data_IF_214241705291
#
_entry.id   IF_214241705291
#
_cell.length_a   1.000
_cell.length_b   1.000
_cell.length_c   1.000
_cell.angle_alpha   90.00
_cell.angle_beta   90.00
_cell.angle_gamma   90.00
#
_symmetry.space_group_name_H-M   'P 1'
#
loop_
_entity.id
_entity.type
_entity.pdbx_description
1 polymer ?
#
# COMPACT_ATOMS: atom_id res chain seq x y z
N UNK A 1 6.43 24.42 -29.24
CA UNK A 1 4.96 23.62 -28.77
C UNK A 1 4.32 22.83 -29.71
N UNK A 2 4.62 21.59 -30.04
CA UNK A 2 3.77 20.43 -30.64
C UNK A 2 5.20 19.22 -30.77
N UNK A 3 4.41 18.56 -29.33
CA UNK A 3 4.71 16.94 -29.16
C UNK A 3 3.53 16.78 -29.03
N UNK A 4 2.41 15.87 -29.22
CA UNK A 4 1.53 15.52 -28.55
C UNK A 4 2.05 14.75 -27.06
N UNK A 5 1.42 15.62 -26.22
CA UNK A 5 1.32 15.50 -25.05
C UNK A 5 0.95 14.17 -24.69
N UNK A 6 1.04 13.43 -24.35
CA UNK A 6 0.86 11.65 -23.84
C UNK A 6 0.16 11.64 -22.60
N UNK A 7 -0.93 11.99 -22.84
CA UNK A 7 -1.88 11.66 -21.62
C UNK A 7 -1.57 10.66 -20.57
N UNK A 8 -1.67 10.72 -19.22
CA UNK A 8 -0.99 9.12 -18.41
C UNK A 8 -2.58 8.53 -18.03
N UNK A 9 -2.43 7.60 -18.38
CA UNK A 9 -3.65 6.34 -18.57
C UNK A 9 -4.84 6.89 -19.74
N UNK A 10 -4.08 7.16 -20.80
CA UNK A 10 -5.20 7.85 -21.76
C UNK A 10 -6.97 6.89 -21.81
N UNK A 11 -6.45 5.47 -21.49
CA UNK A 11 -7.55 4.80 -21.74
C UNK A 11 -8.91 5.33 -20.85
N UNK A 12 -8.75 6.07 -19.84
CA UNK A 12 -9.77 6.56 -18.58
C UNK A 12 -9.36 7.71 -18.10
N UNK A 13 -8.62 8.32 -18.66
CA UNK A 13 -8.32 9.83 -18.16
C UNK A 13 -9.87 10.59 -18.68
N UNK A 14 -10.26 11.54 -17.71
CA UNK A 14 -11.62 12.23 -17.67
C UNK A 14 -12.66 11.57 -18.74
N UNK A 15 -12.75 10.21 -17.86
CA UNK A 15 -13.68 9.13 -18.65
C UNK A 15 -14.98 9.28 -18.00
N UNK A 16 -14.62 9.83 -16.15
CA UNK A 16 -16.30 10.19 -15.41
C UNK A 16 -16.72 11.99 -15.12
N UNK A 17 -17.56 11.62 -16.24
CA UNK A 17 -18.26 13.30 -16.08
C UNK A 17 -18.54 13.73 -14.58
N UNK A 18 -18.05 14.93 -14.24
CA UNK A 18 -18.30 15.61 -12.78
C UNK A 18 -19.98 16.36 -12.62
N UNK A 19 -20.89 16.34 -12.16
CA UNK A 19 -21.63 17.39 -11.69
C UNK A 19 -21.18 19.01 -11.45
N UNK A 20 -21.83 19.72 -12.04
CA UNK A 20 -21.77 20.98 -12.12
C UNK A 20 -22.55 21.69 -11.19
N UNK A 21 -23.17 20.66 -9.89
CA UNK A 21 -23.59 21.38 -9.26
C UNK A 21 -23.35 21.55 -8.00
N UNK A 22 -23.77 22.25 -6.95
CA UNK A 22 -22.87 22.85 -5.44
C UNK A 22 -23.83 21.58 -4.32
N UNK A 23 -24.33 20.89 -4.75
CA UNK A 23 -24.81 19.32 -3.84
C UNK A 23 -23.33 19.15 -3.46
N UNK A 24 -23.17 18.82 -2.42
CA UNK A 24 -21.72 18.15 -1.79
C UNK A 24 -22.09 16.45 -1.59
N UNK A 25 -22.68 16.15 -1.86
CA UNK A 25 -23.13 14.59 -1.32
C UNK A 25 -23.15 13.54 -3.14
N UNK A 26 -23.50 14.80 -4.00
CA UNK A 26 -23.58 14.31 -4.99
C UNK A 26 -22.22 14.66 -5.68
N UNK A 27 -21.68 15.73 -5.55
CA UNK A 27 -20.21 15.71 -6.21
C UNK A 27 -19.22 14.73 -5.40
N UNK A 28 -19.41 14.30 -4.07
CA UNK A 28 -18.56 13.20 -3.26
C UNK A 28 -18.83 12.21 -4.38
N UNK A 29 -19.50 11.38 -4.20
CA UNK A 29 -20.36 10.47 -4.51
C UNK A 29 -19.94 10.33 -6.33
N UNK A 30 -19.61 11.51 -7.11
CA UNK A 30 -18.60 11.20 -8.12
C UNK A 30 -16.76 11.34 -8.14
N UNK A 31 -16.76 11.84 -7.18
CA UNK A 31 -15.35 11.91 -6.86
C UNK A 31 -15.21 10.56 -5.98
N UNK A 32 -15.75 9.57 -5.63
CA UNK A 32 -15.16 8.73 -4.51
C UNK A 32 -14.91 7.56 -5.37
N UNK A 33 -13.91 6.50 -5.38
CA UNK A 33 -13.19 5.88 -6.39
C UNK A 33 -12.02 5.61 -6.43
N UNK A 34 -11.29 6.79 -6.91
CA UNK A 34 -9.45 7.09 -6.95
C UNK A 34 -9.21 6.75 -5.45
N UNK A 35 -9.60 7.15 -4.26
CA UNK A 35 -9.28 6.83 -2.99
C UNK A 35 -9.09 5.41 -2.56
N UNK A 36 -10.49 4.72 -3.55
CA UNK A 36 -10.03 2.95 -2.70
C UNK A 36 -9.50 1.90 -3.17
N UNK A 37 -9.19 2.43 -4.47
CA UNK A 37 -7.89 1.74 -5.30
C UNK A 37 -6.60 2.45 -4.89
N UNK A 38 -6.21 3.83 -4.28
CA UNK A 38 -5.24 4.00 -3.33
C UNK A 38 -5.25 3.06 -2.05
N UNK A 39 -5.93 3.19 -1.31
CA UNK A 39 -5.75 2.97 0.53
C UNK A 39 -5.93 1.35 0.34
N UNK A 40 -6.50 0.74 -1.08
CA UNK A 40 -6.16 -1.15 -0.99
C UNK A 40 -4.54 -1.12 -0.88
N UNK A 41 -3.94 -0.54 -1.25
CA UNK A 41 -2.56 -0.94 -1.20
C UNK A 41 -2.01 -0.48 0.04
N UNK A 42 -2.22 0.18 0.76
CA UNK A 42 -2.10 0.23 2.59
C UNK A 42 -2.90 -1.13 3.32
N UNK A 43 -3.07 -1.84 2.95
CA UNK A 43 -4.09 -3.36 2.94
C UNK A 43 -3.42 -4.77 2.55
N UNK A 44 -2.05 -4.05 2.00
CA UNK A 44 -1.65 -5.39 1.39
C UNK A 44 -1.11 -6.19 2.44
N UNK A 45 -0.92 -7.92 2.26
CA UNK A 45 -0.47 -8.43 2.97
C UNK A 45 0.86 -8.34 3.64
N UNK A 46 2.24 -7.71 3.13
CA UNK A 46 3.05 -6.71 3.88
C UNK A 46 3.41 -6.23 4.96
N UNK A 47 1.86 -5.24 4.96
CA UNK A 47 1.47 -4.47 6.49
C UNK A 47 1.06 -5.58 7.20
N UNK A 48 0.72 -6.44 6.88
CA UNK A 48 0.10 -7.29 8.27
C UNK A 48 0.72 -7.77 9.21
N UNK A 49 2.07 -8.27 9.10
CA UNK A 49 3.02 -8.85 9.33
C UNK A 49 3.72 -8.17 10.16
N UNK A 50 4.15 -7.23 9.95
CA UNK A 50 4.57 -5.75 10.58
C UNK A 50 3.73 -5.28 11.92
N UNK A 51 2.49 -5.51 11.41
CA UNK A 51 1.53 -5.26 12.34
C UNK A 51 1.01 -6.16 13.47
N UNK A 52 0.63 -7.51 13.08
CA UNK A 52 -0.16 -8.42 13.94
C UNK A 52 1.30 -8.80 14.96
N UNK A 53 2.69 -8.66 14.54
CA UNK A 53 4.09 -9.08 15.21
C UNK A 53 4.04 -8.11 16.04
N UNK A 54 3.91 -6.60 15.67
CA UNK A 54 4.10 -5.09 16.58
C UNK A 54 3.08 -5.65 17.68
N UNK A 55 1.95 -5.75 17.74
CA UNK A 55 0.35 -6.49 19.08
C UNK A 55 1.35 -7.57 19.36
N UNK A 56 2.09 -8.58 18.71
CA UNK A 56 2.05 -9.70 19.61
C UNK A 56 3.34 -9.19 20.81
N UNK A 57 4.12 -8.64 20.55
CA UNK A 57 5.42 -8.40 20.94
C UNK A 57 5.27 -6.60 21.99
N UNK A 58 4.18 -5.59 21.66
CA UNK A 58 4.18 -4.60 22.52
C UNK A 58 2.73 -3.81 22.72
N UNK A 59 2.32 -5.06 22.26
CA UNK A 59 0.40 -4.59 23.08
C UNK A 59 -0.05 -3.78 22.19
N UNK A 60 -0.86 -2.97 22.80
CA UNK A 60 -1.22 -1.20 22.08
C UNK A 60 0.04 -0.42 21.65
N UNK A 61 1.46 -0.56 22.21
CA UNK A 61 2.13 0.70 22.10
C UNK A 61 2.59 1.42 20.69
N UNK A 62 2.12 0.80 19.99
CA UNK A 62 2.96 0.98 18.15
C UNK A 62 1.47 1.39 17.84
N UNK A 63 0.45 1.35 18.37
CA UNK A 63 -1.19 2.17 17.49
C UNK A 63 -1.01 3.28 17.33
N UNK A 64 -0.73 4.10 17.73
CA UNK A 64 0.31 5.38 17.93
C UNK A 64 1.69 5.48 16.87
N UNK A 65 2.15 5.06 16.25
CA UNK A 65 2.72 4.92 15.35
C UNK A 65 2.07 4.82 14.09
N UNK A 66 1.20 3.67 13.97
CA UNK A 66 -0.09 3.53 12.99
C UNK A 66 -0.41 4.92 12.40
N UNK A 67 -1.24 5.43 13.94
CA UNK A 67 -2.37 6.70 13.52
C UNK A 67 -0.82 7.87 12.73
N UNK A 68 -0.13 8.29 12.84
CA UNK A 68 1.06 9.18 12.89
C UNK A 68 1.66 8.70 11.23
N UNK A 69 1.71 7.59 10.96
CA UNK A 69 2.23 6.91 9.75
C UNK A 69 0.88 7.10 8.49
N UNK A 70 -0.39 6.50 9.06
CA UNK A 70 -1.80 7.08 8.00
C UNK A 70 -1.55 8.53 7.78
N UNK A 71 -1.76 9.29 9.03
CA UNK A 71 -1.74 10.84 8.44
C UNK A 71 -0.67 11.47 7.80
N UNK A 72 0.64 10.62 7.87
CA UNK A 72 1.81 11.00 6.47
C UNK A 72 1.19 10.66 5.15
N UNK A 73 0.49 9.21 5.39
CA UNK A 73 0.34 8.85 4.29
C UNK A 73 -0.65 9.71 3.43
N UNK A 74 -1.80 9.95 4.35
CA UNK A 74 -2.88 11.11 4.04
C UNK A 74 -2.43 12.16 3.29
N UNK A 75 -1.42 12.91 3.95
CA UNK A 75 -0.46 14.27 3.58
C UNK A 75 -0.12 14.06 1.93
N UNK A 76 0.97 12.84 2.01
CA UNK A 76 1.47 12.82 0.71
C UNK A 76 0.83 12.36 -0.45
N UNK A 77 -0.47 11.49 -0.13
CA UNK A 77 -1.74 10.90 -0.94
C UNK A 77 -2.02 12.21 -1.48
N UNK A 78 -2.82 13.46 -0.70
CA UNK A 78 -3.48 14.54 -1.11
C UNK A 78 -2.16 15.55 -1.84
N UNK A 79 -1.00 15.64 -1.57
CA UNK A 79 0.32 16.29 -2.37
C UNK A 79 0.60 15.31 -3.95
N UNK A 80 0.00 14.05 -4.00
CA UNK A 80 0.06 13.96 -5.40
C UNK A 80 -0.90 13.74 -6.03
N UNK A 81 -2.46 13.28 -5.48
CA UNK A 81 -3.44 13.63 -6.06
C UNK A 81 -3.29 14.81 -6.55
N UNK A 82 -3.06 15.84 -5.69
CA UNK A 82 -3.35 17.73 -6.55
C UNK A 82 -2.17 17.83 -7.67
N UNK A 83 -1.25 17.52 -7.68
CA UNK A 83 0.10 17.70 -8.60
C UNK A 83 -0.59 16.55 -10.25
N UNK A 84 -1.10 15.63 -9.65
CA UNK A 84 -2.54 15.32 -10.76
C UNK A 84 -3.36 16.55 -11.35
N UNK A 85 -4.23 16.86 -10.69
CA UNK A 85 -5.67 17.08 -10.92
C UNK A 85 -4.78 18.80 -11.75
N UNK A 86 -3.81 19.37 -10.62
CA UNK A 86 -3.44 20.48 -11.40
C UNK A 86 -2.20 20.93 -12.06
N UNK A 87 -1.40 19.76 -12.41
CA UNK A 87 -0.60 19.79 -13.64
C UNK A 87 -0.95 18.95 -15.19
N UNK A 88 -2.50 17.97 -14.89
CA UNK A 88 -2.58 17.36 -15.77
C UNK A 88 -1.15 16.08 -16.12
N UNK A 89 -0.29 15.68 -15.48
CA UNK A 89 0.58 15.18 -15.48
C UNK A 89 0.34 13.92 -13.84
N UNK A 90 0.88 12.65 -14.04
CA UNK A 90 1.17 12.43 -13.25
C UNK A 90 2.48 12.29 -12.66
N UNK A 91 2.99 11.68 -11.60
CA UNK A 91 4.55 12.00 -10.74
C UNK A 91 5.59 11.64 -11.85
N UNK A 92 5.16 10.44 -12.38
CA UNK A 92 6.16 9.44 -13.49
C UNK A 92 6.44 10.79 -14.66
N UNK A 93 5.76 11.33 -15.28
CA UNK A 93 6.08 12.14 -16.17
C UNK A 93 6.50 13.38 -15.87
N UNK A 94 6.26 14.54 -14.69
CA UNK A 94 6.81 15.17 -14.12
C UNK A 94 8.11 15.02 -13.83
N UNK A 95 8.22 13.72 -12.62
CA UNK A 95 9.39 14.12 -12.48
C UNK A 95 10.81 13.26 -13.92
N UNK A 96 10.16 12.72 -14.97
CA UNK A 96 10.97 12.90 -15.78
C UNK A 96 11.34 13.63 -16.41
N UNK A 97 10.46 14.67 -16.67
CA UNK A 97 10.31 16.19 -17.18
C UNK A 97 11.24 16.91 -17.07
N UNK A 98 11.45 17.24 -15.72
CA UNK A 98 12.32 17.91 -14.71
C UNK A 98 13.78 16.89 -14.55
N UNK A 99 14.04 16.11 -14.92
CA UNK A 99 15.53 15.44 -14.43
C UNK A 99 16.13 15.03 -15.59
N UNK A 100 17.19 14.65 -15.65
CA UNK A 100 18.11 15.02 -16.87
C UNK A 100 18.13 12.70 -16.75
N UNK A 101 18.32 12.76 -17.96
CA UNK A 101 18.11 11.35 -18.66
C UNK A 101 18.73 9.96 -17.72
N UNK A 102 19.85 10.78 -17.12
CA UNK A 102 20.53 9.28 -16.38
C UNK A 102 19.66 8.95 -14.83
N UNK A 103 19.09 10.33 -14.54
CA UNK A 103 18.25 9.99 -13.37
C UNK A 103 17.07 9.85 -13.95
N UNK A 104 16.56 10.25 -14.80
CA UNK A 104 15.11 9.53 -14.84
C UNK A 104 15.18 8.11 -15.32
N UNK A 105 16.65 7.29 -15.78
CA UNK A 105 16.17 5.83 -16.34
C UNK A 105 16.71 4.76 -15.07
N UNK A 106 17.58 5.63 -13.54
CA UNK A 106 17.69 5.26 -12.55
C UNK A 106 16.51 5.62 -11.86
N UNK A 107 15.79 6.40 -11.70
CA UNK A 107 14.45 5.95 -11.19
C UNK A 107 13.50 5.67 -11.56
N UNK A 108 13.57 5.34 -12.98
CA UNK A 108 12.33 4.19 -13.34
C UNK A 108 12.91 2.67 -12.96
N UNK A 109 14.27 2.31 -12.67
CA UNK A 109 14.94 0.94 -12.33
C UNK A 109 14.26 0.62 -11.02
N UNK A 110 14.73 1.64 -10.25
CA UNK A 110 14.25 1.49 -8.45
C UNK A 110 12.71 1.43 -8.88
N UNK A 111 12.16 1.79 -9.37
CA UNK A 111 10.67 1.37 -9.01
C UNK A 111 9.97 0.60 -9.67
N UNK A 112 10.53 0.01 -10.95
CA UNK A 112 10.26 -1.27 -11.31
C UNK A 112 10.47 -2.24 -10.05
N UNK A 113 11.55 -2.25 -9.53
CA UNK A 113 12.23 -2.92 -8.72
C UNK A 113 11.45 -3.08 -7.14
N UNK A 114 10.78 -2.08 -7.08
CA UNK A 114 9.63 -1.54 -6.20
C UNK A 114 8.40 -2.59 -6.00
N UNK A 115 7.96 -1.90 -7.38
CA UNK A 115 6.69 -2.46 -8.09
C UNK A 115 7.10 -4.31 -8.00
N UNK A 116 8.08 -4.57 -8.15
CA UNK A 116 8.61 -6.04 -8.27
C UNK A 116 8.61 -6.46 -6.55
N UNK A 117 8.83 -6.16 -5.28
CA UNK A 117 9.28 -6.21 -4.38
C UNK A 117 7.70 -6.35 -3.67
N UNK A 118 6.95 -5.07 -3.97
CA UNK A 118 5.27 -5.50 -3.89
C UNK A 118 4.79 -6.91 -4.32
N UNK A 119 4.79 -6.59 -5.30
CA UNK A 119 4.28 -7.86 -6.08
C UNK A 119 4.62 -9.20 -5.98
N UNK A 120 6.02 -9.52 -5.47
CA UNK A 120 6.29 -10.86 -4.92
C UNK A 120 5.41 -11.03 -3.10
N UNK A 121 5.14 -10.35 -2.29
CA UNK A 121 4.96 -9.76 -1.17
C UNK A 121 2.94 -10.53 -1.73
N UNK A 122 2.46 -9.70 -2.95
CA UNK A 122 1.52 -10.63 -3.00
C UNK A 122 0.95 -12.13 -3.61
N UNK A 123 2.28 -12.21 -4.41
CA UNK A 123 2.00 -13.78 -4.80
C UNK A 123 2.31 -14.46 -3.57
N UNK A 124 3.52 -14.44 -2.68
CA UNK A 124 3.52 -15.02 -1.97
C UNK A 124 2.35 -15.23 -0.89
N UNK A 125 1.82 -13.98 -0.15
CA UNK A 125 0.63 -13.75 0.17
C UNK A 125 -0.88 -14.48 -0.22
N UNK A 126 -0.78 -14.88 -1.71
CA UNK A 126 -1.86 -15.25 -2.76
C UNK A 126 -1.85 -16.64 -2.33
N UNK A 127 -0.88 -17.56 -3.02
CA UNK A 127 -0.19 -18.58 -2.59
C UNK A 127 -0.29 -19.09 -1.25
N UNK A 128 0.26 -18.47 -0.20
CA UNK A 128 -0.01 -18.80 0.88
C UNK A 128 -1.50 -19.33 1.48
N UNK A 129 -2.52 -18.69 0.86
CA UNK A 129 -3.79 -18.46 1.22
C UNK A 129 -4.39 -19.75 0.42
N UNK A 130 -3.70 -19.96 -0.64
CA UNK A 130 -4.39 -20.86 -1.54
C UNK A 130 -4.04 -22.30 -1.03
N UNK A 131 -2.92 -22.24 -0.29
CA UNK A 131 -2.64 -23.50 0.57
C UNK A 131 -2.90 -23.71 1.38
N UNK A 132 -3.43 -22.41 2.03
CA UNK A 132 -4.25 -23.03 3.82
C UNK A 132 -5.65 -23.27 3.07
N UNK A 133 -6.54 -22.66 2.65
CA UNK A 133 -7.49 -22.83 2.17
C UNK A 133 -7.74 -24.36 1.39
N UNK A 134 -7.00 -24.21 0.43
CA UNK A 134 -7.58 -25.72 -0.54
C UNK A 134 -6.31 -26.68 -0.27
N UNK A 135 -5.70 -26.91 0.68
CA UNK A 135 -4.35 -27.73 0.93
C UNK A 135 -3.98 -27.87 -0.75
N UNK A 136 -3.59 -27.42 -1.50
CA UNK A 136 -2.86 -27.05 -2.40
C UNK A 136 -1.03 -26.68 -2.36
N UNK A 137 -0.23 -27.94 -2.82
CA UNK A 137 0.75 -27.64 -2.55
C UNK A 137 1.41 -26.21 -2.81
N UNK A 138 2.19 -25.36 -2.40
CA UNK A 138 2.79 -24.40 -2.38
C UNK A 138 3.83 -24.06 -3.78
N UNK A 139 4.36 -24.77 -4.22
CA UNK A 139 4.92 -24.65 -5.18
C UNK A 139 3.56 -24.60 -6.69
N UNK A 140 2.64 -25.32 -6.50
CA UNK A 140 1.16 -25.49 -7.88
C UNK A 140 0.93 -23.60 -7.69
N UNK A 141 0.60 -23.60 -5.91
CA UNK A 141 -0.13 -22.10 -5.95
C UNK A 141 0.20 -21.22 -6.57
N UNK A 142 1.57 -20.80 -5.89
CA UNK A 142 2.63 -20.31 -6.65
C UNK A 142 2.57 -20.01 -7.97
N UNK A 143 2.63 -20.96 -8.70
CA UNK A 143 1.99 -20.78 -10.34
C UNK A 143 1.23 -20.68 -10.40
N UNK A 144 -0.04 -21.43 -10.10
CA UNK A 144 -1.23 -20.87 -10.09
C UNK A 144 -1.87 -19.32 -10.18
N UNK A 145 -0.72 -18.49 -9.40
CA UNK A 145 -1.10 -16.98 -8.87
C UNK A 145 -0.51 -16.35 -10.49
N UNK A 146 0.04 -17.40 -11.12
CA UNK A 146 0.18 -16.16 -12.40
C UNK A 146 -0.71 -16.29 -13.79
N UNK A 147 -1.95 -17.21 -13.17
CA UNK A 147 -3.18 -17.36 -13.91
C UNK A 147 -4.56 -15.85 -13.33
N UNK A 148 -3.72 -14.46 -12.56
CA UNK A 148 -4.14 -13.42 -12.20
C UNK A 148 -4.01 -12.45 -13.59
N UNK A 149 -3.22 -12.74 -14.71
CA UNK A 149 -3.07 -12.31 -15.72
C UNK A 149 -4.40 -12.26 -16.49
N UNK A 150 -5.24 -13.31 -16.39
CA UNK A 150 -6.46 -13.37 -16.93
C UNK A 150 -7.67 -12.75 -16.56
N UNK A 151 -7.78 -13.35 -14.95
CA UNK A 151 -8.14 -11.87 -14.00
C UNK A 151 -8.28 -10.98 -14.50
N UNK A 152 -7.05 -10.46 -14.29
CA UNK A 152 -6.75 -8.73 -14.73
C UNK A 152 -7.30 -8.66 -16.15
N UNK A 153 -6.74 -9.05 -17.40
CA UNK A 153 -8.18 -9.46 -18.57
C UNK A 153 -9.53 -9.50 -18.56
N UNK A 154 -10.10 -9.93 -17.58
CA UNK A 154 -11.46 -10.15 -17.21
C UNK A 154 -11.79 -8.90 -16.67
N UNK A 155 -11.10 -8.58 -15.71
CA UNK A 155 -11.20 -7.09 -14.86
C UNK A 155 -11.74 -5.65 -15.85
N UNK A 156 -10.41 -6.00 -16.54
CA UNK A 156 -10.32 -4.80 -18.13
C UNK A 156 -11.53 -4.65 -19.02
N UNK A 157 -12.25 -5.61 -19.34
CA UNK A 157 -13.52 -5.58 -19.53
C UNK A 157 -14.65 -4.87 -18.71
N UNK A 158 -14.34 -4.92 -17.73
CA UNK A 158 -15.28 -3.72 -17.13
C UNK A 158 -15.09 -2.05 -16.98
N UNK A 159 -15.70 -1.59 -16.91
CA UNK A 159 -15.23 0.09 -16.72
C UNK A 159 -15.12 0.65 -15.43
N UNK A 160 -14.31 1.52 -15.43
CA UNK A 160 -13.49 2.20 -13.94
C UNK A 160 -14.69 1.56 -13.22
N UNK A 161 -15.79 2.24 -12.84
CA UNK A 161 -16.67 2.14 -11.88
C UNK A 161 -17.09 0.92 -11.26
N UNK A 162 -16.98 0.11 -12.30
CA UNK A 162 -16.87 -1.42 -11.46
C UNK A 162 -15.90 -2.16 -11.28
N UNK A 163 -14.96 -1.64 -10.96
CA UNK A 163 -13.15 -2.23 -10.91
C UNK A 163 -13.42 -1.38 -9.38
N UNK A 164 -13.61 -0.07 -9.38
CA UNK A 164 -13.64 0.30 -8.15
C UNK A 164 -15.03 0.05 -7.46
N UNK A 165 -15.94 -0.20 -7.37
CA UNK A 165 -17.08 -1.15 -6.89
C UNK A 165 -16.18 -3.05 -6.08
N UNK A 166 -15.34 -3.34 -7.08
CA UNK A 166 -14.94 -4.70 -6.57
C UNK A 166 -13.83 -4.53 -5.74
N UNK A 167 -13.06 -3.40 -5.94
CA UNK A 167 -11.93 -3.11 -5.47
C UNK A 167 -12.62 -2.62 -3.48
N UNK A 168 -13.60 -1.89 -3.55
CA UNK A 168 -14.56 -1.56 -2.34
C UNK A 168 -15.00 -2.76 -1.53
N UNK A 169 -15.49 -3.83 -2.59
CA UNK A 169 -15.92 -5.03 -1.92
C UNK A 169 -15.07 -5.96 -1.13
N UNK A 170 -13.69 -5.83 -1.56
CA UNK A 170 -13.07 -6.69 -1.36
C UNK A 170 -12.06 -5.67 0.02
N UNK A 171 -12.22 -4.49 0.07
CA UNK A 171 -11.69 -4.03 1.87
C UNK A 171 -12.78 -3.89 2.57
N UNK A 172 -14.13 -3.99 2.11
CA UNK A 172 -15.09 -4.09 2.89
C UNK A 172 -15.01 -5.96 3.52
N UNK A 173 -14.73 -6.64 2.89
CA UNK A 173 -14.63 -7.93 2.98
C UNK A 173 -13.34 -7.79 3.85
N UNK A 174 -12.08 -7.94 3.99
CA UNK A 174 -11.33 -7.58 4.71
C UNK A 174 -11.71 -7.12 6.01
N UNK A 175 -11.78 -5.83 6.19
CA UNK A 175 -12.48 -4.90 7.43
C UNK A 175 -13.30 -5.46 8.26
N UNK A 176 -14.29 -6.48 7.75
CA UNK A 176 -15.48 -6.94 8.55
C UNK A 176 -14.96 -8.00 8.87
N UNK A 177 -14.17 -9.18 8.52
CA UNK A 177 -13.07 -10.14 8.39
C UNK A 177 -12.65 -9.68 10.13
N UNK A 178 -11.88 -8.82 10.45
CA UNK A 178 -11.12 -8.72 10.90
C UNK A 178 -11.37 -7.52 12.06
N UNK A 179 -12.77 -6.91 11.79
CA UNK A 179 -13.54 -6.30 13.02
C UNK A 179 -14.10 -7.52 13.72
N UNK A 180 -14.58 -8.73 13.17
CA UNK A 180 -15.07 -9.55 13.49
C UNK A 180 -13.68 -10.56 14.49
N UNK A 181 -13.12 -11.33 13.91
CA UNK A 181 -12.11 -11.56 14.84
C UNK A 181 -11.81 -10.59 16.37
N UNK A 182 -11.60 -9.59 15.86
CA UNK A 182 -10.84 -8.64 16.79
C UNK A 182 -11.89 -8.55 18.21
N UNK A 183 -13.55 -8.42 17.28
CA UNK A 183 -14.72 -8.57 18.63
C UNK A 183 -14.52 -9.68 19.37
N UNK A 184 -14.46 -10.89 18.98
CA UNK A 184 -14.19 -12.24 19.58
C UNK A 184 -13.21 -12.09 20.46
N UNK A 185 -12.20 -11.21 20.00
CA UNK A 185 -11.16 -11.47 21.05
C UNK A 185 -11.00 -10.37 22.29
N UNK A 186 -11.97 -10.11 22.54
CA UNK A 186 -12.60 -8.96 23.82
C UNK A 186 -11.39 -8.66 24.40
N UNK A 187 -10.87 -7.18 23.52
CA UNK A 187 -9.69 -6.28 23.41
C UNK A 187 -9.88 -5.49 25.05
N UNK A 188 -8.81 -4.87 25.44
CA UNK A 188 -8.99 -4.01 26.51
C UNK A 188 -9.68 -2.23 25.82
N UNK A 189 -10.49 -1.80 26.09
CA UNK A 189 -10.93 -0.85 25.04
C UNK A 189 -9.92 0.52 25.53
N UNK A 190 -9.79 0.80 26.86
CA UNK A 190 -8.57 1.22 27.75
C UNK A 190 -7.22 1.04 27.15
N UNK A 191 -7.01 0.05 26.88
CA UNK A 191 -5.75 -0.37 26.74
C UNK A 191 -5.50 0.34 24.96
N UNK A 192 -6.50 0.01 24.33
CA UNK A 192 -6.54 0.81 23.04
C UNK A 192 -6.48 2.18 22.73
N UNK A 193 -7.13 2.90 23.78
CA UNK A 193 -7.22 4.45 23.61
C UNK A 193 -5.69 4.95 24.46
N UNK A 194 -5.04 4.36 25.04
CA UNK A 194 -3.95 4.82 25.65
C UNK A 194 -2.67 4.60 24.62
N UNK A 195 -2.92 3.08 24.14
CA UNK A 195 -2.13 3.19 23.04
C UNK A 195 -1.64 3.83 21.80
N UNK A 196 -2.72 4.64 21.62
CA UNK A 196 -3.05 5.89 20.75
C UNK A 196 -2.49 7.48 20.55
N UNK A 197 -2.19 6.81 22.98
CA UNK A 197 -1.57 8.04 23.39
C UNK A 197 0.07 8.17 23.04
N UNK A 198 1.19 9.08 22.83
CA UNK A 198 2.38 9.46 22.46
C UNK A 198 3.09 8.40 23.46
N UNK A 199 3.62 7.84 23.36
CA UNK A 199 4.51 7.01 24.68
C UNK A 199 6.03 6.91 24.38
N UNK A 200 6.85 7.45 25.22
CA UNK A 200 7.98 7.78 25.15
C UNK A 200 8.95 6.58 25.59
N UNK A 201 8.15 4.80 25.33
CA UNK A 201 8.95 3.59 25.30
C UNK A 201 9.16 2.97 24.13
N UNK A 202 9.12 4.04 23.05
CA UNK A 202 9.89 3.96 21.98
C UNK A 202 11.23 4.17 21.35
N UNK A 203 11.89 4.50 22.42
CA UNK A 203 13.18 4.83 22.48
C UNK A 203 13.83 4.51 23.57
N UNK A 204 13.39 3.89 24.08
CA UNK A 204 13.62 2.33 25.23
C UNK A 204 14.73 1.32 24.70
N UNK A 205 15.65 1.00 25.22
CA UNK A 205 16.49 -0.48 24.87
C UNK A 205 15.80 -1.09 24.41
N UNK A 206 15.67 -2.43 23.73
CA UNK A 206 14.84 -3.81 23.66
C UNK A 206 14.96 -4.60 24.74
N UNK A 207 13.23 -5.39 24.90
CA UNK A 207 13.46 -6.28 25.61
C UNK A 207 14.39 -7.28 25.38
N UNK A 208 15.07 -8.53 26.10
CA UNK A 208 15.98 -9.33 25.81
C UNK A 208 15.04 -10.30 25.18
N UNK A 209 15.34 -10.50 24.25
CA UNK A 209 14.78 -11.75 22.82
C UNK A 209 13.67 -11.00 22.16
N UNK A 210 13.37 -10.10 21.97
CA UNK A 210 12.58 -8.77 21.06
C UNK A 210 13.21 -8.23 20.28
N UNK A 211 12.61 -8.11 18.65
CA UNK A 211 13.35 -6.94 17.88
C UNK A 211 13.24 -5.33 18.66
N UNK A 212 13.82 -4.45 18.43
CA UNK A 212 13.86 -3.26 18.60
C UNK A 212 12.43 -2.64 18.32
N UNK A 213 11.14 -2.25 19.57
CA UNK A 213 10.43 -1.38 19.14
C UNK A 213 10.32 -0.45 18.37
N UNK A 214 11.39 0.12 17.91
CA UNK A 214 11.89 0.94 16.81
C UNK A 214 11.72 0.64 15.31
N UNK A 215 12.35 -0.65 15.53
CA UNK A 215 12.42 -0.95 14.40
C UNK A 215 11.21 -1.78 14.09
N UNK A 216 10.32 -2.41 14.78
CA UNK A 216 8.83 -2.77 14.22
C UNK A 216 8.29 -1.63 13.88
N UNK A 217 8.42 -0.26 14.40
CA UNK A 217 7.84 0.80 14.56
C UNK A 217 8.24 1.62 12.92
N UNK A 218 9.60 1.44 12.89
CA UNK A 218 9.91 2.04 11.33
C UNK A 218 9.54 0.60 10.40
N UNK A 219 9.15 -0.52 10.44
CA UNK A 219 8.88 -1.71 9.58
C UNK A 219 7.08 -1.02 9.28
N UNK A 220 6.39 -0.52 10.20
CA UNK A 220 5.24 0.07 10.15
C UNK A 220 4.91 0.79 9.71
N UNK A 221 5.77 2.01 9.75
CA UNK A 221 5.95 3.38 8.98
C UNK A 221 6.75 3.18 7.30
N UNK A 222 7.37 2.54 7.57
CA UNK A 222 7.92 2.14 5.81
C UNK A 222 6.84 1.62 4.89
N UNK A 223 5.62 0.49 5.52
CA UNK A 223 5.44 -0.55 5.08
C UNK A 223 3.44 0.15 4.62
N UNK A 224 3.52 1.30 5.42
CA UNK A 224 2.37 2.00 5.14
C UNK A 224 3.19 3.39 3.84
N UNK A 225 3.85 3.99 3.79
CA UNK A 225 3.82 4.77 2.90
C UNK A 225 4.38 4.09 1.58
N UNK A 226 4.17 3.54 0.90
CA UNK A 226 4.25 3.06 -0.66
C UNK A 226 4.95 3.89 -1.52
N UNK A 227 5.72 3.83 -2.31
CA UNK A 227 6.16 4.97 -3.33
C UNK A 227 4.99 4.65 -4.46
N UNK A 228 5.34 3.64 -4.88
CA UNK A 228 4.20 3.52 -6.25
C UNK A 228 2.65 3.62 -6.06
N UNK A 229 2.18 3.72 -4.50
CA UNK A 229 0.56 4.32 -4.53
C UNK A 229 0.83 5.79 -4.95
N UNK A 230 1.66 6.85 -5.11
CA UNK A 230 2.36 8.53 -4.92
C UNK A 230 1.88 8.39 -6.46
N UNK A 231 2.42 7.44 -7.41
CA UNK A 231 2.10 7.70 -8.76
C UNK A 231 1.02 7.24 -9.05
N UNK A 232 0.30 6.25 -8.51
CA UNK A 232 -1.18 5.67 -8.56
C UNK A 232 -2.11 6.65 -8.72
N UNK A 233 -2.18 7.39 -7.53
CA UNK A 233 -2.97 8.29 -7.07
C UNK A 233 -2.50 9.57 -7.83
N UNK A 234 -1.50 9.95 -8.30
CA UNK A 234 -1.44 11.17 -9.22
C UNK A 234 -2.14 10.85 -10.95
N UNK A 235 -2.16 9.62 -10.85
CA UNK A 235 -2.52 9.26 -12.63
C UNK A 235 -3.98 9.28 -11.92
N UNK A 236 -4.67 8.68 -10.91
CA UNK A 236 -6.15 8.19 -10.86
C UNK A 236 -6.81 9.58 -10.25
N UNK A 237 -6.26 10.72 -9.85
CA UNK A 237 -6.70 11.83 -9.64
C UNK A 237 -7.24 12.72 -10.81
N UNK A 238 -6.97 11.89 -12.08
CA UNK A 238 -6.87 12.71 -13.62
C UNK A 238 -8.27 11.56 -14.16
N UNK A 239 -8.51 10.75 -13.57
CA UNK A 239 -9.80 10.22 -14.11
C UNK A 239 -11.27 10.45 -14.37
N UNK A 240 -11.52 11.60 -13.49
CA UNK A 240 -12.53 12.98 -13.50
C UNK A 240 -12.35 14.01 -14.22
N UNK A 241 -13.50 14.51 -14.94
CA UNK A 241 -13.54 15.32 -16.31
C UNK A 241 -13.47 16.88 -15.22
N UNK A 242 -12.24 17.51 -15.57
CA UNK A 242 -12.15 18.91 -14.84
C UNK A 242 -12.33 20.07 -16.12
N UNK A 243 -12.68 21.07 -15.52
CA UNK A 243 -12.25 22.37 -16.66
C UNK A 243 -11.16 23.17 -15.95
N UNK A 244 -10.04 23.06 -16.44
CA UNK A 244 -8.89 23.89 -15.59
C UNK A 244 -9.05 25.18 -16.00
N UNK A 245 -9.61 25.60 -17.05
CA UNK A 245 -10.17 27.14 -17.42
C UNK A 245 -10.79 27.79 -16.38
N UNK A 246 -11.72 27.12 -15.63
CA UNK A 246 -11.74 27.64 -14.11
C UNK A 246 -11.55 26.81 -12.81
N UNK A 247 -10.86 27.98 -12.09
CA UNK A 247 -10.01 27.82 -11.13
C UNK A 247 -10.96 27.32 -10.32
N UNK A 248 -11.66 27.72 -10.37
CA UNK A 248 -13.03 27.01 -9.02
C UNK A 248 -13.01 25.43 -9.42
N UNK A 249 -13.56 25.30 -10.24
CA UNK A 249 -13.20 24.05 -10.61
C UNK A 249 -12.19 23.23 -10.48
N UNK A 250 -11.29 23.55 -10.47
CA UNK A 250 -9.53 22.53 -9.77
C UNK A 250 -9.50 22.58 -8.77
N UNK A 251 -10.63 24.03 -7.60
CA UNK A 251 -10.15 23.69 -6.39
C UNK A 251 -11.26 23.03 -5.62
N UNK A 252 -12.52 22.53 -6.42
CA UNK A 252 -13.73 21.97 -6.18
C UNK A 252 -13.25 20.19 -6.08
N UNK A 253 -12.52 20.18 -7.07
CA UNK A 253 -11.72 18.85 -7.66
C UNK A 253 -10.78 18.36 -6.71
N UNK A 254 -9.57 18.97 -6.17
CA UNK A 254 -8.83 19.24 -5.15
C UNK A 254 -9.10 18.90 -3.85
N UNK A 255 -10.66 19.26 -3.56
CA UNK A 255 -11.16 19.65 -2.41
C UNK A 255 -11.73 17.94 -2.08
N UNK A 256 -12.41 17.53 -3.03
CA UNK A 256 -13.35 16.14 -3.20
C UNK A 256 -12.58 14.86 -3.27
N UNK A 257 -11.44 15.16 -4.04
CA UNK A 257 -10.48 14.05 -4.28
C UNK A 257 -9.39 14.04 -2.64
N UNK A 258 -9.72 15.27 -2.17
CA UNK A 258 -8.21 15.07 -0.82
C UNK A 258 -9.71 14.36 0.12
N UNK A 259 -11.14 14.59 0.29
CA UNK A 259 -12.46 13.84 0.79
C UNK A 259 -12.28 12.27 0.36
N UNK A 260 -12.16 11.94 -0.31
CA UNK A 260 -12.16 10.61 -0.96
C UNK A 260 -11.01 10.09 -0.46
N UNK A 261 -9.43 10.50 -0.61
CA UNK A 261 -8.44 9.86 -0.22
C UNK A 261 -8.43 9.71 1.40
N UNK A 262 -8.87 10.81 1.77
CA UNK A 262 -8.79 10.98 3.50
C UNK A 262 -9.64 9.62 3.82
N UNK A 263 -10.77 9.55 3.72
CA UNK A 263 -11.83 8.98 4.11
C UNK A 263 -11.58 7.06 3.95
N UNK A 264 -10.98 6.82 2.91
CA UNK A 264 -10.22 5.33 2.24
C UNK A 264 -9.13 5.45 2.89
N UNK A 265 -8.00 6.39 3.07
CA UNK A 265 -6.97 6.01 4.02
C UNK A 265 -7.46 6.03 5.36
N UNK A 266 -8.44 6.55 6.00
CA UNK A 266 -9.28 6.18 7.29
C UNK A 266 -9.36 4.92 7.67
N UNK A 267 -9.93 4.48 6.28
CA UNK A 267 -10.76 2.88 6.44
C UNK A 267 -9.09 2.27 6.53
N UNK A 268 -8.49 2.66 5.56
CA UNK A 268 -6.70 1.63 5.84
C UNK A 268 -6.29 1.75 7.51
N UNK A 269 -6.12 2.88 7.86
CA UNK A 269 -5.93 3.25 9.07
C UNK A 269 -6.41 2.08 10.19
N UNK A 270 -7.65 1.75 9.97
CA UNK A 270 -8.61 1.33 11.00
C UNK A 270 -8.10 -0.38 10.45
N UNK A 271 -7.95 -0.66 9.46
CA UNK A 271 -7.52 -1.98 9.31
C UNK A 271 -6.18 -2.56 10.28
N UNK A 272 -5.32 -1.45 9.78
CA UNK A 272 -3.93 -1.90 10.38
C UNK A 272 -4.20 -1.76 11.64
N UNK A 273 -4.90 -0.76 12.56
CA UNK A 273 -5.04 -0.58 14.15
C UNK A 273 -5.64 -2.04 14.22
N UNK A 274 -6.78 -2.32 13.38
CA UNK A 274 -7.31 -4.00 13.86
C UNK A 274 -6.25 -4.99 13.88
N UNK A 275 -5.39 -5.01 13.01
CA UNK A 275 -4.24 -6.10 12.48
C UNK A 275 -3.34 -5.89 14.00
N UNK A 276 -3.48 -4.75 14.63
CA UNK A 276 -2.41 -5.03 15.64
C UNK A 276 -2.62 -4.78 16.52
N UNK A 277 -4.17 -4.98 16.98
CA UNK A 277 -5.03 -5.15 18.21
C UNK A 277 -5.40 -6.41 18.23
N UNK A 278 -5.55 -6.95 16.97
CA UNK A 278 -5.53 -9.06 17.19
C UNK A 278 -4.34 -9.30 17.50
N UNK A 279 -2.97 -9.28 17.41
CA UNK A 279 -2.00 -9.32 17.23
C UNK A 279 -1.50 -9.34 19.00
N UNK A 280 -1.95 -7.97 19.58
CA UNK A 280 -2.65 -7.58 21.10
C UNK A 280 -2.72 -8.74 21.80
N UNK A 281 -4.17 -9.15 21.69
CA UNK A 281 -5.37 -9.57 21.93
C UNK A 281 -4.81 -11.26 21.79
N UNK A 282 -4.32 -11.56 20.67
CA UNK A 282 -4.76 -12.90 20.71
C UNK A 282 -3.10 -13.57 21.09
N UNK A 283 -2.50 -12.67 20.56
CA UNK A 283 -0.79 -13.60 20.19
C UNK A 283 0.05 -12.72 21.16
N UNK A 284 -0.26 -12.10 22.00
CA UNK A 284 0.72 -11.42 23.26
C UNK A 284 1.66 -12.55 24.07
N UNK A 285 2.87 -11.76 23.83
CA UNK A 285 3.90 -13.28 24.52
C UNK A 285 4.32 -14.22 23.45
N UNK A 286 3.88 -14.82 22.47
CA UNK A 286 4.15 -15.53 21.65
C UNK A 286 4.73 -14.81 19.77
N UNK A 287 4.96 -13.57 19.92
CA UNK A 287 5.76 -13.15 18.79
C UNK A 287 6.62 -14.11 17.71
N UNK A 288 7.38 -14.65 18.91
CA UNK A 288 8.44 -15.55 17.92
C UNK A 288 7.56 -16.23 17.01
N UNK A 289 6.81 -16.68 17.29
CA UNK A 289 5.73 -18.31 16.88
C UNK A 289 4.77 -17.52 15.45
N UNK A 290 4.89 -16.44 15.87
CA UNK A 290 3.79 -16.04 14.33
C UNK A 290 4.27 -14.97 13.64
N UNK A 291 5.85 -15.09 12.97
CA UNK A 291 6.27 -14.62 12.14
C UNK A 291 6.10 -14.70 10.66
N UNK A 292 5.24 -15.48 10.39
CA UNK A 292 4.65 -16.18 9.09
C UNK A 292 2.89 -16.11 9.18
N UNK A 293 2.74 -16.23 7.93
CA UNK A 293 1.08 -15.82 7.75
C UNK A 293 0.58 -17.63 8.36
N UNK A 294 1.52 -19.17 7.73
CA UNK A 294 1.05 -19.89 7.67
C UNK A 294 1.07 -19.96 9.36
N UNK A 295 2.61 -19.76 9.95
CA UNK A 295 2.05 -19.61 11.62
C UNK A 295 1.15 -18.99 12.19
N UNK A 296 0.84 -17.49 11.85
CA UNK A 296 -0.08 -16.54 11.94
C UNK A 296 -1.89 -17.97 11.62
N UNK A 297 -1.96 -18.40 11.04
CA UNK A 297 -3.14 -19.44 10.50
C UNK A 297 -3.04 -20.54 11.86
N UNK A 298 -2.37 -21.14 11.96
CA UNK A 298 -2.29 -22.12 12.84
C UNK A 298 -2.36 -21.64 14.16
N UNK A 299 -1.59 -20.49 14.72
CA UNK A 299 -1.80 -20.08 15.76
C UNK A 299 -3.57 -20.03 16.57
N UNK A 300 -4.78 -19.24 14.96
CA UNK A 300 -5.65 -19.30 15.21
C UNK A 300 -6.46 -20.47 15.68
N UNK A 301 -6.07 -21.53 15.45
CA UNK A 301 -6.73 -22.89 15.80
C UNK A 301 -6.29 -23.32 16.91
N UNK A 302 -4.84 -22.99 17.14
CA UNK A 302 -4.22 -23.53 19.04
C UNK A 302 -5.09 -22.90 19.63
N UNK A 303 -6.09 -23.61 20.43
CA UNK A 303 -6.13 -23.13 21.99
C UNK A 303 -5.54 -22.71 23.21
N UNK A 304 -4.14 -22.99 23.02
CA UNK A 304 -2.87 -22.48 23.77
C UNK A 304 -2.60 -21.00 23.82
N UNK A 305 -2.70 -21.01 21.88
CA UNK A 305 -2.87 -19.50 22.00
C UNK A 305 -3.86 -18.20 21.89
N UNK A 306 -4.77 -19.21 20.81
CA UNK A 306 -6.07 -17.70 20.47
C UNK A 306 -7.07 -18.35 21.53
N UNK A 307 -7.02 -19.08 22.35
CA UNK A 307 -7.55 -19.25 23.58
C UNK A 307 -8.60 -19.85 23.10
N UNK A 308 -9.98 -19.67 23.91
CA UNK A 308 -11.31 -19.95 23.77
C UNK A 308 -12.26 -20.01 22.61
N UNK A 309 -11.16 -18.92 22.04
CA UNK A 309 -12.10 -18.67 20.38
C UNK A 309 -11.32 -19.07 19.57
N UNK A 310 -10.27 -20.30 19.14
CA UNK A 310 -9.55 -21.16 18.54
C UNK A 310 -9.68 -21.67 18.03
N UNK A 311 -10.34 -21.39 16.62
CA UNK A 311 -11.18 -22.66 15.72
C UNK A 311 -10.75 -22.47 14.39
N UNK A 312 -10.94 -23.27 13.47
CA UNK A 312 -10.91 -23.53 12.20
C UNK A 312 -11.30 -22.34 11.15
N UNK A 313 -12.56 -22.23 11.61
CA UNK A 313 -13.38 -20.65 11.53
C UNK A 313 -12.41 -19.24 11.28
N UNK A 314 -11.69 -18.85 12.34
CA UNK A 314 -11.12 -17.81 12.84
C UNK A 314 -10.06 -18.05 11.37
N UNK A 315 -9.47 -19.40 11.37
CA UNK A 315 -8.21 -19.23 10.46
C UNK A 315 -8.51 -19.54 8.84
N UNK A 316 -9.90 -19.64 8.96
CA UNK A 316 -10.54 -19.97 7.43
C UNK A 316 -10.60 -18.56 6.76
N UNK A 317 -11.18 -17.21 7.72
CA UNK A 317 -11.40 -16.19 7.69
C UNK A 317 -10.13 -15.29 7.06
N UNK A 318 -8.95 -15.47 7.98
CA UNK A 318 -8.05 -14.91 7.72
C UNK A 318 -7.14 -15.12 6.41
N UNK A 319 -7.38 -16.31 6.14
CA UNK A 319 -6.95 -17.26 4.82
C UNK A 319 -7.80 -16.51 3.93
N UNK A 320 -8.85 -16.48 3.87
CA UNK A 320 -9.75 -15.65 2.97
C UNK A 320 -9.79 -14.14 2.77
N UNK A 321 -9.57 -13.37 4.30
CA UNK A 321 -8.64 -12.02 4.05
C UNK A 321 -7.46 -11.89 2.66
N UNK A 322 -6.87 -12.77 3.11
CA UNK A 322 -5.11 -12.60 2.94
C UNK A 322 -5.25 -12.90 1.51
N UNK A 323 -6.30 -13.78 0.82
CA UNK A 323 -6.40 -14.14 -0.23
C UNK A 323 -6.80 -12.91 -1.61
N UNK A 324 -7.95 -12.06 -0.22
CA UNK A 324 -8.45 -10.78 -1.09
C UNK A 324 -7.73 -9.66 -0.86
N UNK A 325 -7.00 -9.32 -0.06
CA UNK A 325 -5.77 -8.45 -0.67
C UNK A 325 -4.85 -8.72 -1.18
N UNK A 326 -4.28 -10.34 -1.35
CA UNK A 326 -3.81 -9.86 -2.68
C UNK A 326 -4.25 -10.48 -3.94
N UNK A 327 -5.50 -10.12 -4.44
CA UNK A 327 -6.08 -9.81 -5.11
C UNK A 327 -6.26 -8.30 -6.05
N UNK A 328 -6.45 -7.39 -5.07
CA UNK A 328 -6.79 -6.01 -5.05
C UNK A 328 -5.26 -5.64 -5.78
N UNK A 329 -4.16 -6.28 -4.76
CA UNK A 329 -2.80 -5.29 -5.15
C UNK A 329 -2.36 -5.66 -6.57
N UNK A 330 -2.74 -7.05 -7.58
CA UNK A 330 -2.59 -7.00 -8.61
C UNK A 330 -3.60 -5.85 -9.71
N UNK A 331 -4.21 -5.36 -9.83
CA UNK A 331 -4.85 -3.76 -10.40
C UNK A 331 -4.01 -2.74 -9.97
N UNK A 332 -3.60 -2.55 -8.55
CA UNK A 332 -2.88 -1.40 -8.75
C UNK A 332 -1.44 -1.35 -9.01
N UNK A 333 -0.78 -2.48 -8.95
CA UNK A 333 0.06 -2.54 -9.63
C UNK A 333 0.51 -2.65 -10.61
N UNK A 334 -0.36 -3.32 -11.58
CA UNK A 334 -0.31 -3.23 -13.02
C UNK A 334 -0.56 -1.62 -13.54
N UNK A 335 -1.82 -0.81 -12.95
CA UNK A 335 -1.67 0.62 -13.75
C UNK A 335 -0.49 0.75 -13.24
N UNK A 336 -0.39 0.88 -12.11
CA UNK A 336 1.40 1.76 -11.53
C UNK A 336 2.24 1.27 -12.51
N UNK A 337 2.64 -0.27 -12.66
CA UNK A 337 3.59 -0.29 -13.38
C UNK A 337 3.14 0.59 -15.16
N UNK A 338 2.18 0.49 -15.68
CA UNK A 338 2.35 1.29 -16.75
C UNK A 338 2.54 2.70 -16.71
N UNK A 339 2.12 3.22 -15.79
CA UNK A 339 2.20 5.23 -15.38
C UNK A 339 3.55 5.12 -15.01
N UNK A 340 4.85 3.89 -14.37
CA UNK A 340 6.05 4.43 -14.32
C UNK A 340 6.45 4.13 -15.72
N UNK A 341 6.21 3.03 -16.77
CA UNK A 341 6.72 2.84 -17.85
C UNK A 341 6.55 3.90 -18.76
N UNK A 342 5.29 4.47 -18.90
CA UNK A 342 4.86 5.33 -20.08
C UNK A 342 5.26 7.00 -19.70
N UNK A 343 5.83 6.72 -18.00
CA UNK A 343 5.96 8.59 -17.54
C UNK A 343 7.64 8.61 -18.23
N UNK A 344 8.38 7.36 -17.58
CA UNK A 344 9.71 7.23 -17.24
C UNK A 344 10.28 7.13 -18.51
N UNK A 345 9.58 6.22 -19.33
CA UNK A 345 9.97 5.45 -20.53
C UNK A 345 9.50 6.03 -21.71
N UNK A 346 8.23 6.36 -21.74
CA UNK A 346 7.44 6.70 -22.98
C UNK A 346 7.41 5.45 -23.79
N UNK A 347 7.07 4.57 -23.75
CA UNK A 347 6.62 3.02 -23.89
C UNK A 347 5.67 2.59 -23.43
N UNK A 348 4.90 2.79 -24.64
CA UNK A 348 3.30 1.80 -24.17
C UNK A 348 3.25 0.55 -24.66
N UNK A 349 3.16 0.00 -23.33
CA UNK A 349 3.31 -1.58 -23.27
C UNK A 349 1.58 -2.28 -22.86
N UNK A 350 0.93 -3.49 -23.72
CA UNK A 350 -0.75 -3.24 -23.07
C UNK A 350 -0.56 -3.83 -21.53
N UNK A 351 -1.26 -4.30 -20.48
CA UNK A 351 -1.45 -4.18 -19.54
C UNK A 351 -1.02 -5.60 -19.32
N UNK A 352 -1.30 -6.33 -19.91
CA UNK A 352 -1.49 -8.03 -19.90
C UNK A 352 -0.02 -8.79 -20.29
N UNK A 353 1.13 -7.66 -20.70
CA UNK A 353 2.53 -8.09 -20.71
C UNK A 353 3.00 -7.50 -19.73
N UNK A 354 3.13 -6.12 -19.35
CA UNK A 354 3.27 -5.06 -17.85
C UNK A 354 2.81 -6.82 -17.00
N UNK A 355 1.99 -7.12 -16.65
CA UNK A 355 1.51 -7.82 -15.56
C UNK A 355 2.35 -9.00 -15.73
N UNK A 356 2.24 -10.21 -16.87
CA UNK A 356 2.97 -11.22 -17.16
C UNK A 356 4.72 -11.23 -16.90
N UNK A 357 5.41 -9.87 -17.30
CA UNK A 357 6.46 -9.48 -17.21
C UNK A 357 6.98 -9.40 -15.83
N UNK A 358 5.64 -8.32 -15.01
CA UNK A 358 6.62 -8.49 -13.71
C UNK A 358 5.78 -9.19 -12.69
N UNK A 359 5.23 -10.41 -13.04
CA UNK A 359 4.65 -11.49 -12.29
C UNK A 359 5.90 -12.38 -12.23
N UNK A 360 6.27 -12.67 -13.79
CA UNK A 360 7.51 -13.53 -14.22
C UNK A 360 9.01 -13.19 -13.81
N UNK A 361 8.78 -12.05 -13.82
CA UNK A 361 10.40 -11.12 -12.75
C UNK A 361 10.02 -11.45 -11.37
N UNK A 362 8.67 -10.92 -10.91
CA UNK A 362 8.84 -11.43 -9.04
C UNK A 362 8.95 -13.07 -9.23
N UNK A 363 8.63 -14.19 -9.67
CA UNK A 363 8.81 -15.52 -9.33
C UNK A 363 10.22 -15.61 -9.51
N UNK A 364 11.23 -15.13 -10.30
CA UNK A 364 12.69 -14.93 -10.30
C UNK A 364 13.40 -15.53 -9.29
N UNK A 365 13.03 -14.72 -8.07
CA UNK A 365 13.69 -14.80 -6.96
C UNK A 365 13.25 -16.28 -6.18
N UNK A 366 11.79 -16.11 -6.07
CA UNK A 366 11.40 -17.32 -5.00
C UNK A 366 11.59 -18.82 -5.84
N UNK A 367 11.54 -18.75 -7.10
CA UNK A 367 11.82 -19.86 -7.90
C UNK A 367 13.14 -20.13 -7.62
N UNK A 368 14.23 -19.39 -7.75
CA UNK A 368 15.67 -19.96 -7.23
C UNK A 368 15.96 -20.21 -5.77
N UNK A 369 15.15 -19.80 -5.06
CA UNK A 369 15.46 -19.95 -3.46
C UNK A 369 14.71 -21.13 -3.49
N UNK A 370 13.60 -21.06 -3.45
CA UNK A 370 13.15 -23.24 -3.79
C UNK A 370 14.10 -24.16 -3.98
N UNK A 371 14.24 -23.90 -5.14
CA UNK A 371 15.41 -24.58 -5.91
C UNK A 371 16.62 -24.87 -5.11
N UNK A 372 16.67 -23.81 -4.56
CA UNK A 372 18.45 -23.99 -3.84
C UNK A 372 18.59 -24.39 -2.15
N UNK A 373 17.27 -23.83 -1.95
CA UNK A 373 17.15 -24.42 -0.65
C UNK A 373 16.46 -25.37 -0.07
N UNK A 374 15.68 -25.87 -0.90
CA UNK A 374 14.77 -26.50 -0.44
C UNK A 374 13.14 -26.02 -0.24
N UNK A 375 12.00 -26.68 -0.17
CA UNK A 375 10.78 -26.06 0.01
C UNK A 375 10.32 -25.78 1.63
N UNK A 376 11.36 -25.04 2.18
CA UNK A 376 11.22 -24.16 3.47
C UNK A 376 10.28 -22.92 3.71
N UNK A 377 9.37 -22.91 4.27
CA UNK A 377 8.46 -21.83 4.10
C UNK A 377 9.12 -20.58 4.54
N UNK A 378 10.12 -21.07 5.73
CA UNK A 378 10.66 -20.39 6.69
C UNK A 378 11.64 -19.01 5.54
N UNK A 379 12.01 -19.51 4.64
CA UNK A 379 12.90 -18.62 3.41
C UNK A 379 12.33 -17.77 2.72
N UNK A 380 10.92 -18.19 2.18
CA UNK A 380 9.76 -17.71 1.54
C UNK A 380 9.31 -16.56 2.44
N UNK A 381 8.88 -16.27 3.52
CA UNK A 381 8.99 -15.70 4.93
C UNK A 381 9.93 -14.69 4.77
N UNK A 382 11.04 -15.02 4.90
CA UNK A 382 11.96 -13.84 5.01
C UNK A 382 12.49 -13.44 3.60
N UNK A 383 11.85 -13.84 2.14
CA UNK A 383 11.98 -13.00 1.22
C UNK A 383 10.86 -11.92 1.19
N UNK A 384 9.95 -11.93 2.02
CA UNK A 384 8.42 -11.54 2.01
C UNK A 384 9.19 -10.13 2.69
N UNK A 385 10.34 -10.23 3.71
CA UNK A 385 10.49 -8.74 4.86
C UNK A 385 11.48 -8.18 4.16
N UNK A 386 12.47 -9.12 3.31
CA UNK A 386 13.29 -8.35 2.60
C UNK A 386 12.91 -7.44 1.21
N UNK A 387 11.70 -7.95 0.72
CA UNK A 387 10.91 -6.92 -0.05
C UNK A 387 10.43 -5.51 0.32
N UNK A 388 9.67 -5.99 1.82
CA UNK A 388 9.68 -4.34 2.17
C UNK A 388 10.50 -4.14 2.80
N UNK A 389 11.78 -4.30 2.67
CA UNK A 389 13.02 -3.46 3.23
C UNK A 389 13.48 -2.76 1.83
N UNK A 390 13.32 -3.10 0.86
CA UNK A 390 13.76 -2.79 -0.83
C UNK A 390 12.35 -1.48 -0.70
N UNK A 391 11.21 -1.87 -0.58
CA UNK A 391 10.33 -0.89 -1.18
C UNK A 391 10.63 0.51 -0.17
N UNK A 392 11.00 -0.14 1.22
CA UNK A 392 11.82 1.69 2.22
C UNK A 392 13.21 1.88 1.20
N UNK A 393 13.97 1.79 0.71
CA UNK A 393 14.94 2.09 -0.09
C UNK A 393 14.31 2.46 -1.41
N UNK A 394 13.39 2.58 -1.61
CA UNK A 394 13.01 3.16 -3.12
C UNK A 394 11.89 4.41 -2.67
N UNK A 395 11.43 4.40 -1.56
CA UNK A 395 10.36 5.55 -0.97
C UNK A 395 11.08 6.81 -1.12
N UNK A 396 12.21 7.35 -0.52
CA UNK A 396 13.07 8.87 -0.24
C UNK A 396 13.00 9.32 -2.28
N UNK A 397 13.12 8.45 -3.13
CA UNK A 397 13.42 8.69 -4.87
C UNK A 397 11.83 9.05 -4.91
N UNK A 398 10.73 8.93 -4.40
CA UNK A 398 9.21 9.24 -4.79
C UNK A 398 8.71 10.66 -4.15
N UNK A 399 9.13 10.30 -2.26
CA UNK A 399 8.76 11.62 -1.48
C UNK A 399 9.57 12.82 -2.01
N UNK A 400 10.71 12.59 -2.06
CA UNK A 400 11.25 14.30 -2.50
C UNK A 400 11.12 15.12 -4.02
N UNK A 401 11.15 14.30 -4.86
CA UNK A 401 10.27 14.76 -6.21
C UNK A 401 9.04 15.63 -5.94
N UNK A 402 7.89 13.98 -5.03
CA UNK A 402 6.65 14.96 -5.10
C UNK A 402 6.56 15.88 -3.99
N UNK A 403 7.54 16.27 -3.45
CA UNK A 403 7.55 17.32 -2.32
C UNK A 403 8.13 18.82 -3.33
N UNK A 404 9.03 18.35 -4.13
CA UNK A 404 10.19 19.61 -4.31
C UNK A 404 8.96 19.99 -5.81
N UNK A 405 8.35 19.14 -6.48
CA UNK A 405 7.41 19.69 -7.93
C UNK A 405 5.83 20.52 -7.28
N UNK A 406 5.47 19.66 -6.02
CA UNK A 406 4.56 20.23 -5.56
C UNK A 406 4.68 21.74 -4.82
N UNK A 407 5.71 22.28 -4.49
CA UNK A 407 6.16 23.54 -4.00
C UNK A 407 6.44 24.53 -4.91
N UNK A 408 7.03 24.21 -6.02
CA UNK A 408 7.19 24.98 -7.09
C UNK A 408 6.04 25.58 -7.82
N UNK A 409 6.07 27.18 -7.76
CA UNK A 409 5.61 28.11 -8.24
C UNK A 409 5.00 28.01 -9.91
N UNK A 410 6.23 28.04 -10.69
CA UNK A 410 6.12 27.71 -11.75
C UNK A 410 5.09 26.65 -12.48
N UNK A 411 5.13 25.75 -11.74
CA UNK A 411 4.27 24.20 -11.82
C UNK A 411 3.06 24.03 -11.42
N UNK A 412 2.54 24.72 -10.33
CA UNK A 412 0.74 24.37 -9.60
C UNK A 412 0.82 25.92 -9.17
N UNK A 413 1.12 27.07 -10.47
CA UNK A 413 0.48 28.13 -10.64
C UNK A 413 0.24 28.58 -8.67
N UNK A 414 -1.33 29.17 -8.44
CA UNK A 414 -1.96 29.12 -7.06
C UNK A 414 -2.23 27.65 -6.05
N UNK A 415 -1.67 27.10 -6.65
CA UNK A 415 -2.35 25.39 -6.31
C UNK A 415 -0.93 24.77 -5.37
N UNK A 416 0.26 25.41 -5.37
CA UNK A 416 1.28 25.33 -4.41
C UNK A 416 0.85 24.59 -3.26
N UNK A 417 1.59 23.96 -2.11
CA UNK A 417 2.08 23.73 -1.54
C UNK A 417 1.81 24.95 -0.23
N UNK A 418 1.01 25.34 0.93
CA UNK A 418 1.35 26.33 1.86
C UNK A 418 2.58 25.88 2.69
N UNK A 419 3.72 26.80 3.27
CA UNK A 419 4.85 26.74 3.61
C UNK A 419 5.35 25.56 4.83
N UNK A 420 4.00 25.71 5.29
CA UNK A 420 4.05 24.88 6.48
C UNK A 420 3.60 23.55 5.85
N UNK A 421 2.95 23.16 5.10
CA UNK A 421 2.92 21.40 4.76
C UNK A 421 4.26 20.91 3.83
N UNK A 422 5.16 22.09 3.14
CA UNK A 422 6.05 21.73 2.85
C UNK A 422 7.26 21.92 3.57
N UNK A 423 7.07 22.14 4.49
CA UNK A 423 8.33 21.90 5.43
C UNK A 423 8.22 20.73 6.55
N UNK A 424 6.91 20.75 6.98
CA UNK A 424 5.93 19.09 7.58
C UNK A 424 6.52 17.75 6.52
N UNK A 425 6.27 17.96 5.58
CA UNK A 425 6.73 16.73 4.38
C UNK A 425 8.10 16.72 4.00
N UNK A 426 9.14 17.68 4.06
CA UNK A 426 10.30 17.74 3.93
C UNK A 426 11.20 16.85 5.66
N UNK A 427 10.29 17.64 6.74
CA UNK A 427 10.94 16.92 8.02
C UNK A 427 10.39 15.28 7.82
N UNK A 428 9.56 14.74 7.58
CA UNK A 428 8.64 13.96 7.41
C UNK A 428 9.43 12.75 6.63
N UNK A 429 10.33 13.08 5.63
CA UNK A 429 11.01 12.86 4.55
C UNK A 429 12.47 12.35 4.76
N UNK A 430 12.67 13.50 5.56
CA UNK A 430 14.16 13.01 6.04
C UNK A 430 14.20 12.32 7.16
N UNK A 431 13.45 12.09 8.28
CA UNK A 431 12.97 11.20 9.13
C UNK A 431 12.86 9.63 8.54
N UNK A 432 11.94 9.50 7.67
CA UNK A 432 11.47 8.51 6.55
C UNK A 432 13.05 7.79 6.04
N UNK A 433 13.84 8.82 5.33
CA UNK A 433 14.81 8.30 5.10
C UNK A 433 16.19 7.71 6.03
N UNK A 434 16.23 8.66 6.86
CA UNK A 434 17.30 8.36 8.11
C UNK A 434 16.69 7.00 8.87
N UNK A 435 15.38 6.91 8.96
CA UNK A 435 15.01 5.57 9.82
C UNK A 435 15.06 4.13 8.74
N UNK A 436 14.95 4.67 7.41
CA UNK A 436 15.10 3.41 6.23
C UNK A 436 16.23 3.24 6.40
N UNK A 437 17.54 4.27 6.54
CA UNK A 437 19.10 4.10 5.99
C UNK A 437 19.25 3.15 7.39
N UNK A 438 18.64 3.48 8.65
CA UNK A 438 18.96 2.91 9.75
C UNK A 438 18.34 0.97 9.80
N UNK A 439 17.40 1.18 9.39
CA UNK A 439 16.50 0.01 9.11
C UNK A 439 17.87 -0.98 8.36
N UNK A 440 18.85 -0.43 7.60
CA UNK A 440 19.75 -1.36 6.34
C UNK A 440 20.42 -1.84 7.28
N UNK A 441 21.50 -0.90 8.08
CA UNK A 441 21.94 -1.30 9.00
C UNK A 441 22.11 -2.21 9.85
N UNK A 442 21.00 -1.94 10.72
CA UNK A 442 20.34 -3.25 11.33
C UNK A 442 20.17 -5.05 10.68
N UNK A 443 19.82 -4.65 9.62
CA UNK A 443 19.64 -6.15 8.70
C UNK A 443 20.98 -6.57 7.72
N UNK A 444 21.91 -5.70 7.91
CA UNK A 444 22.87 -6.12 7.03
C UNK A 444 24.45 -5.76 7.82
#
# INVERSE_FOLDING_TARGET
MSSHKKVSLSEINQSIDTPNNNHFWQNLNAFLGPGALVAVGYMDPGNWITSVVGGASYKYSLLFVILISSLIAMQLQQMAGKLGIVTQMDLAQATAHHSPKWLRYSLWVILELALMATDLAEVLGSAIALNLLFKIPIMIAILLTVLDVFLLLLLMKFGFKKIEAIVTTLILTILAIFTYLVALSHPSFQGIVEGYLPNATLFESPLPGHESQLTLALGIVGATVMPHNLYLHSSLSQTRKINHKDKNDVRKAVRFMTWDSNLQLSLAFVVNSLLLILGAALFFGHASEISAFSQMYNALQDSTIAGAIASSTLSTLFALALLASGQNSTITGTLTGQIVMEGFLHMRLPQWFIRLATRLFALLPVMIVAVLFGHQEKTLDQLLVYSQVFLSIALPFSIFPLIYLTSKKSLMGEFTNAKWNTILGYIVSIILTILNVKLLFDIF
#
